data_IF_602295090226
#
_entry.id   IF_602295090226
#
_cell.length_a   1.000
_cell.length_b   1.000
_cell.length_c   1.000
_cell.angle_alpha   90.00
_cell.angle_beta   90.00
_cell.angle_gamma   90.00
#
_symmetry.space_group_name_H-M   'P 1'
#
loop_
_entity.id
_entity.type
_entity.pdbx_description
1 polymer ?
#
# COMPACT_ATOMS: atom_id res chain seq x y z
N UNK A 1 10.98 5.95 -19.54
CA UNK A 1 11.29 6.03 -18.35
C UNK A 1 10.25 5.26 -18.03
N UNK A 2 10.16 4.98 -16.61
CA UNK A 2 9.01 3.76 -16.10
C UNK A 2 9.05 4.52 -14.42
N UNK A 3 8.04 5.55 -14.39
CA UNK A 3 7.62 6.06 -13.17
C UNK A 3 6.74 5.13 -12.98
N UNK A 4 6.91 4.40 -11.44
CA UNK A 4 5.60 3.92 -10.79
C UNK A 4 4.56 4.79 -10.52
N UNK A 5 3.05 4.44 -10.82
CA UNK A 5 2.20 5.33 -10.59
C UNK A 5 1.61 4.97 -9.40
N UNK A 6 1.62 5.33 -7.58
CA UNK A 6 1.16 5.15 -6.75
C UNK A 6 -0.65 4.73 -6.63
N UNK A 7 -1.02 3.85 -6.60
CA UNK A 7 -2.56 3.26 -6.61
C UNK A 7 -3.12 3.81 -5.68
N UNK A 8 -2.40 4.01 -4.65
CA UNK A 8 -3.14 4.90 -3.26
C UNK A 8 -3.28 6.15 -3.75
N UNK A 9 -2.58 7.03 -4.34
CA UNK A 9 -2.78 9.04 -4.21
C UNK A 9 -2.92 8.70 -5.26
N UNK A 10 -2.50 8.21 -6.58
CA UNK A 10 -2.45 8.41 -8.06
C UNK A 10 -1.21 9.37 -8.87
N UNK A 11 -0.11 9.60 -7.35
CA UNK A 11 0.91 10.13 -7.95
C UNK A 11 2.39 9.20 -8.09
N UNK A 12 3.49 9.51 -8.85
CA UNK A 12 4.23 8.91 -9.89
C UNK A 12 5.39 9.11 -8.46
N UNK A 13 5.79 7.60 -8.01
CA UNK A 13 6.45 7.31 -6.96
C UNK A 13 8.33 7.37 -7.45
N UNK A 14 8.62 8.41 -6.98
CA UNK A 14 9.92 9.00 -7.00
C UNK A 14 10.31 8.91 -5.62
N UNK A 15 10.22 7.95 -4.61
CA UNK A 15 10.67 7.52 -3.58
C UNK A 15 11.76 6.58 -3.92
N UNK A 16 12.45 6.17 -2.71
CA UNK A 16 13.76 5.43 -2.71
C UNK A 16 12.59 3.71 -2.42
N UNK A 17 12.17 3.93 -2.02
CA UNK A 17 11.48 2.71 -1.15
C UNK A 17 9.80 2.87 -1.80
N UNK A 18 9.22 1.56 -3.03
CA UNK A 18 8.62 1.93 -3.23
C UNK A 18 7.38 -0.21 -2.48
N UNK A 19 6.60 -0.09 -2.28
CA UNK A 19 5.36 -1.06 -1.81
C UNK A 19 4.76 -1.78 -3.33
N UNK A 20 5.41 -2.96 -3.70
CA UNK A 20 4.25 -3.76 -4.17
C UNK A 20 3.07 -4.96 -4.00
N UNK A 21 1.92 -4.59 -4.07
CA UNK A 21 1.16 -5.23 -3.10
C UNK A 21 0.09 -5.49 -4.60
N UNK A 22 0.09 -7.19 -4.51
CA UNK A 22 -1.00 -7.47 -5.38
C UNK A 22 -1.17 -6.78 -6.86
N UNK A 23 -0.17 -6.34 -7.96
CA UNK A 23 0.55 -6.04 -8.90
C UNK A 23 -0.11 -4.56 -8.61
N UNK A 24 -0.32 -3.87 -7.52
CA UNK A 24 -0.30 -2.55 -7.36
C UNK A 24 1.03 -2.07 -6.64
N UNK A 25 1.19 -0.68 -6.81
CA UNK A 25 2.65 0.15 -5.90
C UNK A 25 2.21 1.23 -5.42
N UNK A 26 2.57 1.63 -4.15
CA UNK A 26 2.12 2.14 -3.10
C UNK A 26 3.07 3.09 -2.68
N UNK A 27 3.56 4.11 -1.94
CA UNK A 27 4.05 4.86 -1.08
C UNK A 27 4.26 4.25 0.28
N UNK A 28 5.32 3.77 0.70
CA UNK A 28 5.28 3.96 2.28
C UNK A 28 4.34 4.69 3.11
N UNK A 29 4.02 6.23 2.91
CA UNK A 29 2.92 6.44 3.55
C UNK A 29 1.67 6.24 3.03
N UNK A 30 1.20 5.95 1.57
CA UNK A 30 -0.02 5.57 1.42
C UNK A 30 -0.44 4.35 1.38
N UNK A 31 0.21 3.18 1.73
CA UNK A 31 0.07 1.72 1.89
C UNK A 31 -0.51 2.00 3.72
N UNK A 32 -1.69 2.18 4.18
CA UNK A 32 -2.25 2.17 5.44
C UNK A 32 -3.42 0.93 4.90
N UNK A 33 -3.98 0.97 6.14
CA UNK A 33 -5.21 0.06 6.64
C UNK A 33 -6.19 0.63 6.64
N UNK A 34 -7.11 0.44 6.13
CA UNK A 34 -8.60 1.24 5.66
C UNK A 34 -9.35 1.24 6.96
N UNK A 35 -9.23 0.22 7.83
CA UNK A 35 -9.72 0.07 9.01
C UNK A 35 -8.92 0.97 10.13
N UNK A 36 -7.38 0.53 10.56
CA UNK A 36 -7.10 1.20 11.63
C UNK A 36 -6.05 2.43 11.19
N UNK A 37 -5.96 2.56 9.86
CA UNK A 37 -5.53 4.05 9.54
C UNK A 37 -3.57 3.20 9.65
N UNK A 38 -3.13 2.34 10.30
CA UNK A 38 -1.86 1.89 10.64
C UNK A 38 -1.05 1.73 9.26
N UNK A 39 0.12 2.70 9.19
CA UNK A 39 0.90 2.55 8.23
C UNK A 39 1.84 1.04 8.27
N UNK A 40 1.69 0.36 6.85
CA UNK A 40 1.99 -1.32 6.59
C UNK A 40 2.94 -1.37 5.61
N UNK A 41 3.81 0.13 5.48
CA UNK A 41 5.13 0.16 4.97
C UNK A 41 5.91 -0.80 5.57
N UNK A 42 5.91 -1.20 7.20
CA UNK A 42 6.85 -2.00 7.97
C UNK A 42 6.19 -3.61 7.84
N UNK A 43 4.79 -3.33 7.82
CA UNK A 43 4.19 -4.76 8.00
C UNK A 43 4.17 -5.64 6.55
N UNK A 44 4.63 -6.59 6.69
CA UNK A 44 4.98 -7.85 5.52
C UNK A 44 3.78 -8.25 5.40
N UNK A 45 2.73 -8.46 6.03
CA UNK A 45 1.56 -8.91 5.96
C UNK A 45 0.27 -7.99 5.55
N UNK A 46 0.23 -7.68 4.00
CA UNK A 46 -1.00 -6.84 3.95
C UNK A 46 -1.75 -7.45 3.02
N UNK A 47 -3.26 -7.16 3.54
CA UNK A 47 -4.14 -8.05 2.43
C UNK A 47 -5.19 -7.11 1.54
N UNK A 48 -5.90 -7.34 0.88
CA UNK A 48 -6.29 -6.99 -0.14
C UNK A 48 -7.59 -7.47 -0.33
N UNK A 49 -8.68 -6.52 -0.04
CA UNK A 49 -10.24 -6.77 -0.13
C UNK A 49 -11.19 -6.05 -0.53
N UNK A 50 -11.76 -6.45 -1.68
CA UNK A 50 -13.04 -5.45 -2.36
C UNK A 50 -12.23 -4.19 -2.23
N UNK A 51 -11.00 -4.14 -3.04
CA UNK A 51 -10.23 -2.36 -2.96
C UNK A 51 -10.11 -2.39 -2.50
N UNK A 52 -9.67 -2.66 -0.95
CA UNK A 52 -9.86 -1.66 0.28
C UNK A 52 -8.28 -2.70 0.97
N UNK A 53 -7.48 -1.87 1.52
CA UNK A 53 -6.44 -2.93 1.82
C UNK A 53 -6.54 -2.50 3.39
N UNK A 54 -6.30 -4.15 4.04
CA UNK A 54 -6.60 -4.52 5.34
C UNK A 54 -5.23 -4.95 6.16
N UNK A 55 -4.67 -4.35 7.45
CA UNK A 55 -3.82 -5.32 8.03
C UNK A 55 -4.08 -6.72 8.50
N UNK A 56 -2.92 -7.76 8.63
CA UNK A 56 -3.18 -8.49 9.70
C UNK A 56 -4.24 -8.81 10.53
N UNK A 57 -4.13 -7.71 11.60
CA UNK A 57 -4.79 -8.13 12.46
C UNK A 57 -6.83 -7.36 12.17
N UNK A 58 -6.86 -6.50 10.86
CA UNK A 58 -7.92 -6.36 10.51
C UNK A 58 -8.77 -7.30 9.94
N UNK A 59 -8.15 -7.85 9.01
CA UNK A 59 -8.66 -8.71 8.25
C UNK A 59 -9.29 -10.39 8.93
N UNK A 60 -9.14 -10.89 10.07
CA UNK A 60 -9.44 -11.67 11.33
C UNK A 60 -11.08 -11.35 11.41
#
# INVERSE_FOLDING_TARGET
MLYKTCSGCGFDINDRYLLCVLDNVYHEFCLRCCACGRAMADCNSCYFKADKMYCKDDYY
#
